data_IF_066646619579
#
_entry.id   IF_066646619579
#
_cell.length_a   1.000
_cell.length_b   1.000
_cell.length_c   1.000
_cell.angle_alpha   90.00
_cell.angle_beta   90.00
_cell.angle_gamma   90.00
#
_symmetry.space_group_name_H-M   'P 1'
#
loop_
_entity.id
_entity.type
_entity.pdbx_description
1 polymer ?
#
# COMPACT_ATOMS: atom_id res chain seq x y z
N UNK A 1 -11.84 12.78 -39.44
CA UNK A 1 -11.75 14.11 -38.92
C UNK A 1 -10.53 14.36 -38.24
N UNK A 2 -9.58 15.27 -38.22
CA UNK A 2 -8.33 15.49 -38.02
C UNK A 2 -7.81 16.35 -37.57
N UNK A 3 -7.20 16.68 -36.65
CA UNK A 3 -7.07 17.50 -35.54
C UNK A 3 -5.70 18.54 -36.28
N UNK A 4 -5.24 18.55 -37.38
CA UNK A 4 -4.64 19.47 -38.06
C UNK A 4 -4.14 20.77 -38.43
N UNK A 5 -5.61 21.63 -38.27
CA UNK A 5 -5.93 22.87 -38.96
C UNK A 5 -6.54 24.02 -37.96
N UNK A 6 -5.70 24.10 -37.08
CA UNK A 6 -6.39 25.39 -35.96
C UNK A 6 -5.32 25.88 -36.23
N UNK A 7 -4.53 26.46 -36.76
CA UNK A 7 -3.16 27.15 -37.09
C UNK A 7 -3.09 28.19 -38.39
N UNK A 8 -4.15 28.28 -38.97
CA UNK A 8 -3.76 29.53 -40.25
C UNK A 8 -4.66 30.16 -40.33
N UNK A 9 -4.56 31.57 -40.30
CA UNK A 9 -5.29 33.16 -40.23
C UNK A 9 -4.89 33.68 -38.76
N UNK A 10 -3.93 34.37 -38.46
CA UNK A 10 -3.98 35.75 -39.41
C UNK A 10 -2.33 36.34 -39.28
N UNK A 11 -1.93 36.51 -40.52
CA UNK A 11 -1.02 37.83 -40.58
C UNK A 11 -0.95 38.90 -40.92
N UNK A 12 -0.31 39.80 -40.05
CA UNK A 12 -0.03 41.18 -40.52
C UNK A 12 1.36 41.56 -40.03
N UNK A 13 2.35 41.72 -40.71
CA UNK A 13 3.42 42.37 -40.20
C UNK A 13 3.82 43.70 -39.64
N UNK A 14 4.79 44.39 -38.93
CA UNK A 14 5.54 45.51 -39.10
C UNK A 14 7.23 44.56 -38.58
N UNK A 15 7.98 46.21 -39.17
CA UNK A 15 9.55 46.04 -39.17
C UNK A 15 10.43 45.91 -37.93
N UNK A 16 11.25 45.65 -37.94
CA UNK A 16 12.32 45.48 -36.83
C UNK A 16 12.88 47.23 -36.62
N UNK A 17 12.44 47.09 -35.08
CA UNK A 17 12.82 48.25 -34.19
C UNK A 17 13.83 47.66 -33.26
N UNK A 18 15.46 47.82 -33.13
CA UNK A 18 16.50 47.15 -31.67
C UNK A 18 15.93 48.34 -31.18
N UNK A 19 15.25 47.59 -29.89
CA UNK A 19 15.24 48.20 -28.63
C UNK A 19 16.25 46.96 -27.16
N UNK A 20 16.72 47.61 -26.42
CA UNK A 20 17.59 47.03 -25.40
C UNK A 20 16.58 46.43 -24.51
N UNK A 21 16.83 45.16 -24.13
CA UNK A 21 15.83 44.51 -23.19
C UNK A 21 15.94 45.34 -21.65
N UNK A 22 14.83 46.28 -21.64
CA UNK A 22 14.73 46.22 -20.29
C UNK A 22 15.04 45.22 -19.07
N UNK A 23 15.85 45.53 -18.16
CA UNK A 23 15.64 44.17 -16.69
C UNK A 23 14.52 43.94 -15.91
N UNK A 24 13.97 43.13 -16.39
CA UNK A 24 12.74 42.99 -15.68
C UNK A 24 13.33 42.31 -14.39
N UNK A 25 13.48 42.52 -13.34
CA UNK A 25 13.45 41.96 -12.02
C UNK A 25 13.02 40.69 -11.79
N UNK A 26 13.57 39.64 -11.67
CA UNK A 26 13.30 38.58 -11.09
C UNK A 26 12.82 38.74 -9.53
N UNK A 27 11.47 38.75 -9.13
CA UNK A 27 11.16 38.30 -7.90
C UNK A 27 11.20 36.78 -7.83
N UNK A 28 11.79 36.44 -7.15
CA UNK A 28 11.55 34.41 -6.58
C UNK A 28 10.33 34.52 -6.18
N UNK A 29 9.55 33.63 -6.39
CA UNK A 29 8.23 33.15 -5.27
C UNK A 29 8.92 32.37 -4.17
N UNK A 30 8.52 32.94 -2.87
CA UNK A 30 9.35 32.66 -1.50
C UNK A 30 8.90 31.19 -1.50
N UNK A 31 10.09 30.09 -1.74
CA UNK A 31 10.10 29.04 -1.56
C UNK A 31 9.51 28.58 -0.46
N UNK A 32 8.34 27.63 -0.31
CA UNK A 32 8.18 26.78 1.14
C UNK A 32 9.65 26.13 1.41
N UNK A 33 10.25 26.06 2.46
CA UNK A 33 11.56 25.42 2.68
C UNK A 33 11.13 24.06 2.96
N UNK A 34 11.04 22.81 2.28
CA UNK A 34 10.64 21.69 3.15
C UNK A 34 12.24 21.76 3.94
N UNK A 35 12.14 21.19 4.78
CA UNK A 35 13.07 20.97 5.57
C UNK A 35 14.52 19.51 5.14
N UNK A 36 15.26 20.06 4.61
CA UNK A 36 16.22 19.04 3.66
C UNK A 36 16.89 18.13 5.22
N UNK A 37 16.47 16.98 4.95
CA UNK A 37 17.92 16.40 5.93
C UNK A 37 18.80 15.98 5.11
N UNK A 38 19.83 16.63 6.38
CA UNK A 38 21.28 17.15 6.36
C UNK A 38 22.15 15.83 5.84
N UNK A 39 22.05 15.25 5.80
CA UNK A 39 22.07 13.68 5.66
C UNK A 39 21.05 12.32 5.65
N UNK A 40 21.07 11.22 4.47
CA UNK A 40 21.04 10.01 4.19
C UNK A 40 20.54 9.50 5.12
N UNK A 41 21.04 9.63 6.30
CA UNK A 41 21.01 9.07 8.15
C UNK A 41 19.82 9.84 8.62
N UNK A 42 19.40 11.27 8.33
CA UNK A 42 18.13 11.85 8.54
C UNK A 42 17.36 11.59 7.43
N UNK A 43 16.88 11.22 6.72
CA UNK A 43 15.88 10.79 6.17
C UNK A 43 16.04 9.90 6.39
N UNK A 44 16.55 8.58 7.06
CA UNK A 44 15.77 7.14 7.24
C UNK A 44 15.14 7.52 8.66
N UNK A 45 15.97 8.48 9.68
CA UNK A 45 14.85 8.96 11.09
C UNK A 45 13.71 9.34 10.89
N UNK A 46 14.12 10.30 9.79
CA UNK A 46 12.86 10.61 9.20
C UNK A 46 11.34 9.59 8.78
N UNK A 47 11.45 9.14 8.25
CA UNK A 47 10.64 8.09 7.52
C UNK A 47 10.35 7.10 8.75
N UNK A 48 11.21 6.42 9.78
CA UNK A 48 10.93 5.83 10.72
C UNK A 48 10.23 6.18 11.57
N UNK A 49 10.81 7.75 11.46
CA UNK A 49 9.30 8.44 12.70
C UNK A 49 7.51 8.24 12.15
N UNK A 50 7.75 8.83 10.62
CA UNK A 50 6.42 8.84 10.04
C UNK A 50 5.69 7.30 9.71
N UNK A 51 6.62 6.76 9.88
CA UNK A 51 5.94 4.97 10.08
C UNK A 51 5.59 4.89 11.19
N UNK A 52 5.93 5.20 12.60
CA UNK A 52 5.59 5.16 13.99
C UNK A 52 4.62 5.96 13.75
N UNK A 53 4.45 7.20 13.68
CA UNK A 53 3.12 8.37 13.48
C UNK A 53 1.70 7.83 13.04
N UNK A 54 1.93 6.83 11.88
CA UNK A 54 1.04 6.08 11.42
C UNK A 54 0.72 4.51 12.11
N UNK A 55 1.62 3.91 12.15
CA UNK A 55 1.64 2.63 12.88
C UNK A 55 0.91 2.46 14.31
N UNK A 56 1.38 3.52 15.42
CA UNK A 56 1.33 3.24 16.56
C UNK A 56 -0.26 3.50 16.89
N UNK A 57 -0.95 3.94 16.31
CA UNK A 57 -2.77 4.39 16.53
C UNK A 57 -3.56 3.59 16.41
N UNK A 58 -2.88 2.74 14.72
CA UNK A 58 -3.25 1.55 14.40
C UNK A 58 -3.17 0.31 15.21
N UNK A 59 -1.62 -0.25 15.22
CA UNK A 59 -1.20 -1.73 15.89
C UNK A 59 -1.23 -1.41 17.37
N UNK A 60 -1.13 -0.46 18.01
CA UNK A 60 -0.89 -0.22 19.75
C UNK A 60 -2.30 -0.51 19.70
N UNK A 61 -3.36 -0.17 19.34
CA UNK A 61 -4.91 -0.36 19.66
C UNK A 61 -5.31 -1.80 19.47
N UNK A 62 -5.08 -2.16 18.04
CA UNK A 62 -5.92 -3.48 17.50
C UNK A 62 -5.40 -4.25 18.64
N UNK A 63 -3.71 -4.29 18.66
CA UNK A 63 -3.43 -5.24 19.38
C UNK A 63 -3.79 -5.54 20.90
N UNK A 64 -4.24 -4.42 21.35
CA UNK A 64 -4.95 -3.66 22.80
C UNK A 64 -6.52 -4.35 22.22
N UNK A 65 -7.27 -4.97 21.26
CA UNK A 65 -8.56 -4.74 21.32
C UNK A 65 -9.06 -3.77 21.55
N UNK A 66 -8.66 -2.29 21.23
CA UNK A 66 -9.64 -0.85 21.26
C UNK A 66 -9.39 -0.49 20.34
N UNK A 67 -9.26 -1.03 18.97
CA UNK A 67 -8.83 0.02 17.70
C UNK A 67 -10.13 0.63 17.30
N UNK A 68 -11.66 0.11 17.25
CA UNK A 68 -13.19 0.69 16.71
C UNK A 68 -13.05 1.40 17.78
N UNK A 69 -12.73 1.49 19.51
CA UNK A 69 -13.13 2.28 20.12
C UNK A 69 -12.21 3.66 19.93
N UNK A 70 -11.92 3.87 19.72
CA UNK A 70 -10.40 4.34 19.31
C UNK A 70 -10.06 5.16 18.15
N UNK A 71 -10.05 4.90 17.17
CA UNK A 71 -9.89 5.45 15.65
C UNK A 71 -11.21 5.90 15.45
N UNK A 72 -11.39 7.35 15.15
CA UNK A 72 -13.02 7.78 14.49
C UNK A 72 -12.78 7.26 13.41
N UNK A 73 -13.95 7.40 12.69
CA UNK A 73 -14.43 7.43 11.84
C UNK A 73 -14.94 8.35 10.95
N UNK A 74 -13.72 9.16 10.31
CA UNK A 74 -14.09 10.42 9.36
C UNK A 74 -14.41 9.97 7.93
N UNK A 75 -15.68 10.48 7.96
CA UNK A 75 -16.31 9.81 6.53
C UNK A 75 -17.23 11.65 5.60
N UNK A 76 -17.38 11.16 4.26
CA UNK A 76 -18.85 11.83 3.75
C UNK A 76 -20.13 12.18 4.65
N UNK A 77 -20.75 13.10 4.56
CA UNK A 77 -21.94 12.52 4.76
C UNK A 77 -22.32 11.33 4.21
N UNK A 78 -23.39 10.58 4.87
CA UNK A 78 -23.71 9.42 3.98
C UNK A 78 -23.46 8.40 3.78
N UNK A 79 -21.56 8.40 3.98
CA UNK A 79 -21.04 7.47 3.21
C UNK A 79 -20.56 6.06 3.63
N UNK A 80 -20.89 5.92 4.94
CA UNK A 80 -21.30 4.92 5.95
C UNK A 80 -19.86 3.38 5.71
N UNK A 81 -18.76 4.68 6.17
CA UNK A 81 -17.77 3.49 6.05
C UNK A 81 -17.03 3.21 7.69
N UNK A 82 -18.10 2.66 8.71
CA UNK A 82 -17.87 2.47 9.70
C UNK A 82 -17.61 0.78 9.59
N UNK A 83 -18.25 0.51 8.69
CA UNK A 83 -17.79 -1.53 8.58
C UNK A 83 -16.54 -1.61 7.91
N UNK A 84 -15.48 -0.93 7.52
CA UNK A 84 -14.57 -0.96 6.12
C UNK A 84 -13.11 -0.24 6.72
N UNK A 85 -13.57 0.98 7.37
CA UNK A 85 -12.39 1.84 7.99
C UNK A 85 -11.25 0.70 9.01
N UNK A 86 -11.72 0.25 9.36
CA UNK A 86 -10.32 -0.64 10.20
C UNK A 86 -9.86 -1.79 9.72
N UNK A 87 -9.98 -2.61 8.69
CA UNK A 87 -9.51 -3.32 7.66
C UNK A 87 -8.65 -2.53 6.45
N UNK A 88 -9.53 -1.40 6.19
CA UNK A 88 -8.62 -0.86 5.43
C UNK A 88 -7.38 -0.36 5.78
N UNK A 89 -7.72 0.49 7.21
CA UNK A 89 -5.99 0.99 8.42
C UNK A 89 -5.04 -0.34 8.41
N UNK A 90 -5.25 -1.10 8.39
CA UNK A 90 -4.51 -2.44 8.98
C UNK A 90 -3.48 -2.81 7.88
N UNK A 91 -4.48 -3.44 6.96
CA UNK A 91 -4.52 -4.01 5.77
C UNK A 91 -2.81 -3.01 4.77
N UNK A 92 -3.19 -1.33 4.46
CA UNK A 92 -2.51 -0.74 3.71
C UNK A 92 -1.66 -0.30 4.99
N UNK A 93 -1.38 -0.45 6.10
CA UNK A 93 -0.44 -0.08 7.14
C UNK A 93 0.83 -1.07 6.70
N UNK A 94 0.14 -2.41 6.81
CA UNK A 94 0.74 -3.46 7.11
C UNK A 94 1.22 -3.86 5.62
N UNK A 95 1.01 -3.95 4.49
CA UNK A 95 0.98 -3.95 2.91
C UNK A 95 2.63 -3.00 3.20
N UNK A 96 2.24 -1.59 3.64
CA UNK A 96 3.63 -0.64 3.80
C UNK A 96 5.03 -0.90 4.01
N UNK A 97 4.67 -1.31 5.31
CA UNK A 97 5.43 -1.63 6.37
C UNK A 97 6.10 -3.03 6.56
N UNK A 98 5.75 -4.16 5.46
CA UNK A 98 6.08 -5.73 5.77
C UNK A 98 7.42 -5.32 4.88
N UNK A 99 7.60 -4.97 3.98
CA UNK A 99 9.43 -4.85 4.18
C UNK A 99 10.38 -4.51 4.96
N UNK A 100 10.24 -3.50 5.63
CA UNK A 100 10.81 -2.79 6.82
C UNK A 100 10.87 -3.62 8.41
N UNK A 101 9.67 -4.48 8.51
CA UNK A 101 9.47 -5.44 9.38
C UNK A 101 9.88 -6.87 9.53
N UNK A 102 10.24 -7.26 8.01
CA UNK A 102 11.15 -8.15 7.59
C UNK A 102 12.40 -8.18 7.82
N UNK A 103 12.87 -7.00 7.75
CA UNK A 103 14.75 -7.15 7.60
C UNK A 103 14.82 -7.83 9.23
N UNK A 104 16.27 -8.44 9.44
CA UNK A 104 16.57 -8.93 10.62
C UNK A 104 17.02 -7.73 11.66
N UNK A 105 17.13 -8.16 12.60
CA UNK A 105 16.91 -7.30 14.25
C UNK A 105 18.51 -6.51 14.29
N UNK A 106 19.60 -7.11 13.09
CA UNK A 106 20.74 -6.87 12.99
C UNK A 106 20.86 -7.10 11.33
N UNK A 107 20.72 -5.81 10.87
CA UNK A 107 21.51 -5.87 9.53
C UNK A 107 23.08 -5.75 9.25
N UNK A 108 23.38 -6.50 9.17
CA UNK A 108 25.19 -6.74 9.08
C UNK A 108 25.19 -6.13 7.55
N UNK A 109 25.52 -5.01 7.73
CA UNK A 109 25.85 -3.92 6.15
C UNK A 109 27.25 -3.58 6.74
N UNK A 110 28.23 -3.75 5.78
CA UNK A 110 29.61 -3.67 5.55
C UNK A 110 29.78 -2.04 6.06
N UNK A 111 29.11 -1.07 6.32
CA UNK A 111 29.20 0.02 6.91
C UNK A 111 29.94 -0.11 8.53
N UNK A 112 30.99 0.81 8.60
CA UNK A 112 31.92 0.41 9.46
C UNK A 112 31.27 1.15 10.93
N UNK A 113 32.11 0.90 12.17
CA UNK A 113 31.87 0.63 13.23
C UNK A 113 30.70 1.83 14.14
N UNK A 114 30.77 3.30 13.46
CA UNK A 114 29.88 4.10 13.67
C UNK A 114 28.29 3.60 13.14
N UNK A 115 27.78 2.81 12.56
CA UNK A 115 26.50 2.16 11.97
C UNK A 115 25.54 1.33 12.32
N UNK A 116 26.56 0.54 13.64
CA UNK A 116 25.71 -0.36 14.04
C UNK A 116 25.55 -0.30 15.58
N UNK A 117 25.45 1.07 16.27
CA UNK A 117 24.62 1.20 17.12
C UNK A 117 23.18 2.04 16.68
N UNK A 118 23.30 2.58 15.58
CA UNK A 118 22.04 2.81 14.73
C UNK A 118 20.67 1.51 14.24
N UNK A 119 21.55 0.57 13.64
CA UNK A 119 21.45 -0.25 13.28
C UNK A 119 20.70 -1.13 14.30
N UNK A 120 21.18 -1.12 15.56
CA UNK A 120 20.67 -2.11 16.78
C UNK A 120 19.47 -1.39 17.16
N UNK A 121 19.51 0.41 17.31
CA UNK A 121 18.06 0.76 17.85
C UNK A 121 17.11 1.08 16.84
N UNK A 122 17.57 1.05 15.84
CA UNK A 122 16.01 0.60 14.98
C UNK A 122 15.86 -1.00 14.88
N UNK A 123 16.81 -1.90 15.00
CA UNK A 123 16.42 -2.96 15.05
C UNK A 123 15.57 -3.27 15.75
N UNK A 124 15.78 -3.23 17.73
CA UNK A 124 14.93 -3.26 18.30
C UNK A 124 13.38 -2.70 17.73
N UNK A 125 12.99 -1.38 17.23
CA UNK A 125 11.76 -0.99 16.74
C UNK A 125 11.27 -1.51 15.83
N UNK A 126 11.89 -2.07 15.34
CA UNK A 126 11.31 -3.49 14.38
C UNK A 126 10.92 -4.20 14.34
N UNK A 127 11.78 -4.90 15.73
CA UNK A 127 11.28 -6.29 16.40
C UNK A 127 10.10 -5.83 17.23
N UNK A 128 10.11 -4.76 17.67
CA UNK A 128 8.24 -4.30 18.56
C UNK A 128 7.55 -4.46 17.34
N UNK A 129 7.52 -3.58 16.66
CA UNK A 129 6.48 -3.18 15.40
C UNK A 129 5.69 -4.72 14.91
N UNK A 130 6.95 -5.59 14.31
CA UNK A 130 6.83 -7.26 14.31
C UNK A 130 5.87 -8.08 15.27
N UNK A 131 6.08 -7.66 16.50
CA UNK A 131 5.48 -8.17 17.78
C UNK A 131 3.65 -7.65 17.85
N UNK A 132 3.95 -6.37 17.37
CA UNK A 132 2.26 -5.78 17.66
C UNK A 132 1.62 -5.83 16.31
N UNK A 133 2.86 -6.06 14.94
CA UNK A 133 1.63 -6.53 13.84
C UNK A 133 1.01 -8.00 13.78
N UNK A 134 1.72 -8.82 14.81
CA UNK A 134 1.13 -10.12 15.02
C UNK A 134 0.34 -10.35 15.57
N UNK A 135 0.20 -9.45 16.93
CA UNK A 135 -0.83 -9.82 17.87
C UNK A 135 -2.05 -8.83 17.30
N UNK A 136 -1.92 -7.30 16.32
CA UNK A 136 -2.96 -7.21 15.80
C UNK A 136 -3.82 -7.85 14.88
N UNK A 137 -2.89 -8.71 14.02
CA UNK A 137 -3.67 -9.86 13.12
C UNK A 137 -4.40 -10.50 14.05
N UNK A 138 -3.76 -11.01 15.14
CA UNK A 138 -4.25 -12.32 15.86
C UNK A 138 -5.60 -11.47 16.25
N UNK A 139 -5.64 -10.10 17.24
CA UNK A 139 -7.27 -9.51 17.67
C UNK A 139 -8.04 -9.21 16.29
N UNK A 140 -7.62 -8.76 14.92
CA UNK A 140 -8.53 -8.89 13.39
C UNK A 140 -9.07 -9.80 13.39
N UNK A 141 -8.53 -10.70 13.68
CA UNK A 141 -9.12 -12.31 13.02
C UNK A 141 -9.82 -13.26 14.07
N UNK A 142 -9.63 -13.01 15.31
CA UNK A 142 -10.22 -13.60 16.50
C UNK A 142 -11.87 -13.48 16.38
N UNK A 143 -12.45 -14.57 16.29
CA UNK A 143 -14.14 -14.50 16.46
C UNK A 143 -14.52 -13.75 18.06
N UNK A 144 -13.71 -13.72 18.69
CA UNK A 144 -14.35 -13.54 19.87
C UNK A 144 -13.79 -12.06 20.05
N UNK A 145 -12.89 -11.82 19.66
CA UNK A 145 -12.30 -10.26 19.72
C UNK A 145 -13.24 -9.09 19.57
N UNK A 146 -13.45 -8.23 20.28
CA UNK A 146 -13.97 -6.76 20.02
C UNK A 146 -13.50 -6.19 18.95
N UNK A 147 -12.06 -6.43 18.26
CA UNK A 147 -12.15 -6.00 17.77
C UNK A 147 -11.54 -7.11 16.38
N UNK A 148 -12.74 -8.01 16.22
CA UNK A 148 -12.57 -8.43 14.99
C UNK A 148 -13.01 -7.63 13.90
N UNK A 149 -11.99 -8.18 12.79
CA UNK A 149 -12.47 -6.83 11.49
C UNK A 149 -13.37 -7.70 10.32
N UNK A 150 -13.89 -7.41 9.42
CA UNK A 150 -15.09 -7.27 9.14
C UNK A 150 -14.39 -7.47 7.63
N UNK A 151 -14.60 -9.36 7.23
CA UNK A 151 -13.90 -9.50 5.89
C UNK A 151 -14.92 -9.83 5.13
N UNK A 152 -16.22 -9.72 4.68
CA UNK A 152 -17.48 -10.34 4.14
C UNK A 152 -18.21 -9.31 3.95
N UNK A 153 -18.53 -8.43 5.06
CA UNK A 153 -19.75 -7.58 4.80
C UNK A 153 -19.45 -6.34 3.18
N UNK A 154 -19.85 -5.53 2.52
CA UNK A 154 -19.90 -5.08 1.68
C UNK A 154 -18.44 -5.37 0.44
N UNK A 155 -18.19 -4.73 -0.60
CA UNK A 155 -17.52 -4.81 -1.26
C UNK A 155 -15.86 -4.80 -0.89
N UNK A 156 -15.48 -3.57 -0.32
CA UNK A 156 -14.52 -2.96 0.44
C UNK A 156 -13.44 -4.30 1.17
N UNK A 157 -13.91 -5.10 1.91
CA UNK A 157 -12.95 -5.75 2.63
C UNK A 157 -12.36 -6.70 1.24
N UNK A 158 -12.50 -7.22 0.16
CA UNK A 158 -12.07 -7.21 -0.69
C UNK A 158 -10.49 -6.56 -0.98
N UNK A 159 -10.61 -5.62 -1.49
CA UNK A 159 -9.49 -4.45 -1.71
C UNK A 159 -8.86 -4.40 -0.19
N UNK A 160 -9.35 -4.85 0.99
CA UNK A 160 -8.30 -4.27 2.11
C UNK A 160 -8.12 -5.68 2.32
N UNK A 161 -8.38 -6.82 2.31
CA UNK A 161 -7.96 -7.99 2.77
C UNK A 161 -6.70 -8.51 1.79
N UNK A 162 -7.13 -7.95 0.04
CA UNK A 162 -5.54 -7.88 -0.67
C UNK A 162 -4.72 -7.31 -0.28
N UNK A 163 -4.73 -6.43 0.47
CA UNK A 163 -3.43 -5.13 1.42
C UNK A 163 -2.87 -5.85 2.30
N UNK A 164 -3.83 -6.59 3.21
CA UNK A 164 -3.60 -7.67 4.34
C UNK A 164 -2.35 -8.46 3.73
N UNK A 165 -2.77 -9.39 2.39
CA UNK A 165 -2.41 -9.96 2.09
C UNK A 165 -0.99 -9.99 1.41
N UNK A 166 -0.68 -9.36 0.96
CA UNK A 166 0.32 -8.56 0.50
C UNK A 166 1.28 -8.21 1.19
N UNK A 167 1.25 -7.90 2.55
CA UNK A 167 2.14 -7.90 3.64
C UNK A 167 2.64 -9.02 4.16
N UNK A 168 1.43 -9.81 4.33
CA UNK A 168 1.69 -11.76 4.51
C UNK A 168 2.88 -12.15 3.58
N UNK A 169 2.56 -11.52 2.51
CA UNK A 169 3.66 -12.58 1.04
C UNK A 169 5.12 -11.69 1.18
N UNK A 170 4.68 -10.32 1.66
CA UNK A 170 6.43 -9.16 1.57
C UNK A 170 6.88 -9.73 3.04
N UNK A 171 6.09 -10.45 3.95
CA UNK A 171 7.06 -10.16 5.41
C UNK A 171 6.45 -11.64 5.63
N UNK A 172 7.25 -12.87 4.87
CA UNK A 172 6.81 -14.30 5.02
C UNK A 172 7.47 -14.49 6.82
N UNK A 173 9.07 -14.35 7.04
CA UNK A 173 9.35 -14.84 8.41
C UNK A 173 8.42 -13.85 9.57
N UNK A 174 8.01 -13.09 9.28
CA UNK A 174 7.25 -12.01 10.25
C UNK A 174 5.81 -12.18 10.69
N UNK A 175 5.16 -12.40 9.32
CA UNK A 175 3.78 -12.32 9.19
C UNK A 175 3.46 -13.32 8.66
N UNK A 176 4.23 -14.48 8.29
CA UNK A 176 3.42 -16.18 7.66
C UNK A 176 4.13 -16.76 8.95
N UNK A 177 5.75 -16.78 9.04
CA UNK A 177 5.16 -18.06 9.83
C UNK A 177 6.01 -17.91 11.12
N UNK A 178 6.28 -16.65 11.88
CA UNK A 178 5.53 -15.95 13.43
C UNK A 178 4.44 -16.08 13.97
N UNK A 179 3.31 -16.29 13.07
CA UNK A 179 2.34 -16.11 13.88
C UNK A 179 2.18 -17.69 14.58
N UNK A 180 1.28 -17.71 15.47
CA UNK A 180 1.27 -18.63 15.63
C UNK A 180 -0.23 -19.42 15.47
N UNK A 181 -0.32 -21.10 15.41
CA UNK A 181 -1.00 -21.55 14.51
C UNK A 181 -2.47 -21.28 15.02
N UNK A 182 -3.49 -20.65 15.73
CA UNK A 182 -4.80 -20.72 16.36
C UNK A 182 -4.75 -19.12 15.36
N UNK A 183 -3.89 -17.91 15.21
CA UNK A 183 -4.12 -16.90 14.29
C UNK A 183 -4.07 -17.49 13.25
N UNK A 184 -2.80 -18.24 12.79
CA UNK A 184 -3.01 -18.97 10.84
C UNK A 184 -4.39 -19.30 10.61
N UNK A 185 -4.89 -20.22 11.44
CA UNK A 185 -6.24 -21.04 10.95
C UNK A 185 -7.13 -19.59 10.62
N UNK A 186 -7.45 -18.73 11.96
CA UNK A 186 -8.47 -17.78 12.12
C UNK A 186 -7.99 -16.54 10.41
N UNK A 187 -6.83 -16.33 10.26
CA UNK A 187 -6.60 -15.59 9.03
C UNK A 187 -6.63 -16.28 7.90
N UNK A 188 -6.37 -17.91 7.68
CA UNK A 188 -7.17 -18.26 6.29
C UNK A 188 -8.26 -18.21 6.15
N UNK A 189 -9.13 -18.62 7.43
CA UNK A 189 -10.71 -18.94 7.43
C UNK A 189 -11.24 -16.80 7.00
N UNK A 190 -10.86 -16.16 7.25
CA UNK A 190 -10.96 -14.53 7.06
C UNK A 190 -11.08 -14.60 5.91
N UNK A 191 -9.79 -14.86 5.25
CA UNK A 191 -9.14 -14.71 3.77
C UNK A 191 -9.86 -15.70 2.82
N UNK A 192 -10.28 -16.41 3.22
CA UNK A 192 -11.17 -17.72 2.54
C UNK A 192 -12.57 -17.16 2.12
N UNK A 193 -13.33 -16.35 3.90
CA UNK A 193 -14.26 -15.73 3.72
C UNK A 193 -14.50 -14.38 2.83
N UNK A 194 -13.69 -13.84 1.88
CA UNK A 194 -13.70 -13.21 0.74
C UNK A 194 -14.14 -13.43 -0.61
N UNK A 195 -13.76 -14.93 -0.33
CA UNK A 195 -14.00 -15.36 -2.35
C UNK A 195 -16.09 -15.04 -2.53
N UNK A 196 -16.34 -14.84 -1.62
CA UNK A 196 -18.07 -14.53 -2.04
C UNK A 196 -18.57 -12.97 -2.96
N UNK A 197 -17.31 -11.80 -2.93
CA UNK A 197 -17.34 -11.30 -2.95
C UNK A 197 -16.83 -10.89 -4.62
N UNK A 198 -17.77 -10.58 -5.42
CA UNK A 198 -17.38 -10.76 -6.52
C UNK A 198 -16.37 -9.57 -6.80
N UNK A 199 -15.55 -9.26 -7.86
CA UNK A 199 -14.23 -8.40 -7.90
C UNK A 199 -14.73 -7.68 -9.09
N UNK A 200 -14.73 -6.14 -9.28
CA UNK A 200 -14.78 -5.39 -10.68
C UNK A 200 -13.92 -6.38 -11.55
N UNK A 201 -14.32 -6.12 -13.24
CA UNK A 201 -13.91 -6.75 -14.15
C UNK A 201 -12.54 -5.64 -14.67
N UNK A 202 -11.41 -4.93 -13.44
CA UNK A 202 -10.61 -4.08 -13.36
C UNK A 202 -9.35 -4.48 -12.33
N UNK A 203 -8.60 -4.16 -12.09
CA UNK A 203 -7.62 -3.86 -10.99
C UNK A 203 -7.89 -5.40 -9.49
N UNK A 204 -9.43 -4.79 -9.52
CA UNK A 204 -9.76 -6.06 -8.65
C UNK A 204 -10.14 -6.99 -8.68
N UNK A 205 -9.58 -7.57 -9.90
CA UNK A 205 -9.44 -8.99 -10.37
C UNK A 205 -7.87 -9.68 -9.62
N UNK A 206 -6.57 -8.63 -9.62
CA UNK A 206 -5.32 -8.51 -8.65
C UNK A 206 -5.72 -8.90 -7.21
N UNK A 207 -6.85 -8.12 -6.63
CA UNK A 207 -7.13 -8.43 -5.51
C UNK A 207 -7.53 -9.58 -4.98
N UNK A 208 -8.29 -10.18 -5.94
CA UNK A 208 -8.76 -11.56 -5.49
C UNK A 208 -7.31 -12.52 -5.70
N UNK A 209 -6.63 -12.36 -7.02
CA UNK A 209 -5.11 -13.19 -6.88
C UNK A 209 -4.22 -13.29 -5.98
N UNK A 210 -4.11 -12.07 -5.29
CA UNK A 210 -3.48 -11.61 -4.31
C UNK A 210 -3.90 -12.22 -2.95
N UNK A 211 -5.20 -12.55 -2.59
CA UNK A 211 -5.96 -13.59 -1.84
C UNK A 211 -5.10 -14.59 -1.36
N UNK A 212 -5.86 -15.40 -3.04
CA UNK A 212 -5.24 -16.60 -3.39
C UNK A 212 -3.84 -17.35 -3.25
N UNK A 213 -3.04 -16.08 -3.70
CA UNK A 213 -1.30 -16.32 -3.48
C UNK A 213 -1.26 -15.98 -1.98
N UNK A 214 -1.59 -15.43 -1.25
CA UNK A 214 -1.44 -15.63 0.30
C UNK A 214 -1.74 -16.63 0.94
N UNK A 215 -2.93 -17.30 0.42
CA UNK A 215 -3.38 -18.63 1.16
C UNK A 215 -2.49 -19.38 0.50
N UNK A 216 -2.41 -19.22 -0.31
CA UNK A 216 -1.21 -20.89 -1.05
C UNK A 216 0.01 -20.47 -0.13
N UNK A 217 0.66 -19.49 0.18
CA UNK A 217 1.77 -19.08 1.10
C UNK A 217 1.62 -19.70 2.14
N UNK A 218 0.29 -19.87 2.66
CA UNK A 218 -0.61 -19.82 4.46
C UNK A 218 -0.20 -21.65 4.39
N UNK A 219 -0.46 -21.86 3.24
CA UNK A 219 -0.73 -23.60 3.39
C UNK A 219 -1.80 -23.76 3.26
N UNK A 220 -2.71 -23.28 2.59
CA UNK A 220 -4.23 -23.50 2.74
C UNK A 220 -4.68 -24.05 1.67
N UNK A 221 -5.75 -24.06 0.62
CA UNK A 221 -6.38 -24.08 -0.17
C UNK A 221 -6.65 -22.71 -1.02
N UNK A 222 -6.23 -22.68 -2.25
CA UNK A 222 -6.09 -21.75 -3.19
C UNK A 222 -6.27 -22.35 -4.75
N UNK A 223 -7.19 -20.96 -5.42
CA UNK A 223 -7.66 -20.72 -6.01
C UNK A 223 -7.29 -20.72 -7.56
N UNK A 224 -6.35 -21.43 -8.02
CA UNK A 224 -5.49 -21.24 -9.19
C UNK A 224 -5.78 -20.27 -10.39
N UNK A 225 -7.06 -21.06 -10.73
CA UNK A 225 -7.84 -20.57 -12.02
C UNK A 225 -8.34 -18.80 -11.00
N UNK A 226 -8.16 -18.39 -10.58
CA UNK A 226 -8.59 -16.60 -10.15
C UNK A 226 -7.50 -16.38 -10.46
N UNK A 227 -6.44 -16.74 -9.92
CA UNK A 227 -4.75 -16.14 -10.41
C UNK A 227 -4.43 -15.62 -12.10
N UNK A 228 -5.00 -17.44 -12.47
CA UNK A 228 -4.38 -17.38 -13.55
C UNK A 228 -5.52 -15.94 -14.64
N UNK A 229 -6.82 -16.26 -14.33
CA UNK A 229 -7.69 -15.03 -14.74
C UNK A 229 -7.25 -13.80 -14.73
N UNK A 230 -6.88 -13.04 -13.55
CA UNK A 230 -6.38 -12.40 -13.68
C UNK A 230 -5.15 -11.60 -14.00
N UNK A 231 -4.32 -12.38 -14.64
CA UNK A 231 -3.33 -12.70 -14.91
C UNK A 231 -2.90 -12.37 -16.30
N UNK A 232 -4.16 -12.96 -16.91
CA UNK A 232 -4.06 -13.10 -18.58
C UNK A 232 -5.04 -12.07 -18.84
N UNK A 233 -6.14 -11.52 -17.75
CA UNK A 233 -6.80 -10.04 -18.08
C UNK A 233 -5.91 -9.58 -18.49
N UNK A 234 -4.65 -9.36 -17.15
CA UNK A 234 -3.97 -8.42 -16.99
C UNK A 234 -2.97 -8.03 -18.62
N UNK A 235 -2.55 -9.04 -18.82
CA UNK A 235 -1.68 -9.37 -20.55
C UNK A 235 -2.76 -8.74 -21.39
N UNK A 236 -3.89 -8.85 -21.48
CA UNK A 236 -4.49 -8.19 -22.11
C UNK A 236 -5.04 -6.80 -22.72
N UNK A 237 -4.95 -6.08 -20.93
CA UNK A 237 -4.94 -4.54 -20.80
C UNK A 237 -3.40 -4.05 -21.00
N UNK A 238 -2.86 -4.27 -21.16
CA UNK A 238 -1.44 -3.80 -21.26
C UNK A 238 -1.09 -3.06 -22.56
N UNK A 239 -1.00 -1.96 -22.14
CA UNK A 239 -1.05 -0.66 -22.96
C UNK A 239 0.24 0.08 -23.73
N UNK A 240 1.64 -0.41 -22.91
CA UNK A 240 2.59 0.10 -23.34
C UNK A 240 3.61 0.68 -22.83
N UNK A 241 4.88 0.92 -23.04
CA UNK A 241 5.43 1.79 -21.46
C UNK A 241 5.51 1.15 -20.24
N UNK A 242 5.29 -0.12 -20.15
CA UNK A 242 4.93 -0.39 -18.52
C UNK A 242 3.44 -0.04 -18.13
N UNK A 243 2.29 0.64 -19.09
CA UNK A 243 1.56 0.62 -18.00
C UNK A 243 0.18 -0.39 -18.85
N UNK A 244 -0.56 -0.36 -17.91
CA UNK A 244 -1.93 -1.33 -18.20
C UNK A 244 -3.06 -0.75 -17.57
N UNK A 245 -4.51 -0.56 -18.37
CA UNK A 245 -5.68 -0.52 -18.41
C UNK A 245 -5.91 -0.47 -16.86
N UNK A 246 -6.89 0.30 -16.24
CA UNK A 246 -7.98 -0.16 -15.29
C UNK A 246 -8.69 -1.14 -15.61
N UNK A 247 -8.81 -1.90 -16.24
CA UNK A 247 -9.36 -2.50 -17.12
C UNK A 247 -9.18 -2.92 -18.57
N UNK A 248 -10.21 -3.85 -19.37
CA UNK A 248 -10.35 -3.15 -20.89
C UNK A 248 -10.00 -1.63 -21.46
N UNK A 249 -10.39 -0.62 -20.66
CA UNK A 249 -10.37 0.90 -21.37
C UNK A 249 -8.88 1.38 -20.41
N UNK A 250 -8.09 2.31 -20.91
CA UNK A 250 -6.93 3.08 -20.66
C UNK A 250 -7.79 3.98 -19.69
N UNK A 251 -7.36 3.80 -18.05
CA UNK A 251 -7.20 4.90 -17.26
C UNK A 251 -5.79 5.09 -16.06
N UNK A 252 -5.76 6.44 -16.82
CA UNK A 252 -4.32 6.80 -16.12
C UNK A 252 -4.66 7.29 -14.99
N UNK A 253 -4.38 6.46 -14.01
CA UNK A 253 -4.50 7.29 -12.69
C UNK A 253 -3.38 6.25 -12.21
N UNK A 254 -3.37 6.15 -10.72
CA UNK A 254 -1.90 5.29 -9.75
C UNK A 254 -2.19 4.31 -9.22
N UNK A 255 -3.27 3.36 -10.03
CA UNK A 255 -2.88 2.23 -10.24
C UNK A 255 -2.09 0.89 -10.27
N UNK A 256 -1.43 2.15 -11.14
CA UNK A 256 -0.42 0.98 -11.89
C UNK A 256 0.70 1.17 -10.75
N UNK A 257 1.37 2.04 -10.12
CA UNK A 257 2.43 2.05 -9.17
C UNK A 257 2.24 1.16 -7.70
N UNK A 258 0.87 1.25 -7.57
CA UNK A 258 0.71 0.53 -6.25
C UNK A 258 -0.40 -0.89 -6.04
N UNK A 259 -1.12 -0.92 -6.73
CA UNK A 259 -1.94 -2.30 -7.40
C UNK A 259 -1.24 -3.14 -8.23
N UNK A 260 -1.18 -2.54 -9.35
CA UNK A 260 -1.24 -3.33 -10.57
C UNK A 260 -0.13 -3.94 -10.87
N UNK A 261 1.03 -3.36 -10.76
CA UNK A 261 2.65 -3.83 -10.70
C UNK A 261 2.89 -4.49 -9.26
N UNK A 262 3.09 -3.98 -8.28
CA UNK A 262 3.19 -4.45 -7.02
C UNK A 262 2.49 -5.82 -6.55
N UNK A 263 1.46 -5.80 -6.92
CA UNK A 263 0.15 -6.96 -7.55
C UNK A 263 0.64 -8.34 -8.01
N UNK A 264 0.92 -7.56 -9.19
CA UNK A 264 1.07 -8.55 -10.39
C UNK A 264 3.09 -9.41 -9.44
N UNK A 265 3.71 -8.12 -9.17
CA UNK A 265 5.30 -9.56 -8.93
C UNK A 265 4.32 -9.87 -7.69
N UNK A 266 3.75 -9.90 -6.91
CA UNK A 266 3.29 -10.84 -5.84
C UNK A 266 3.03 -11.97 -5.81
N UNK A 267 2.18 -12.21 -6.94
CA UNK A 267 1.37 -13.35 -7.42
C UNK A 267 1.88 -14.07 -8.99
N UNK A 268 3.12 -13.66 -9.49
CA UNK A 268 3.76 -14.28 -10.30
C UNK A 268 4.61 -15.56 -9.64
#
# INVERSE_FOLDING_TARGET
MDRRNFLKGSGAGVLFAATEPAEAGTRQPAGVQVPRADSGRDDRKFWVTVMRRLADPVLTNLASGTLKARMPVEQASGADRRPVTHLEALGRLLAGIAPWIELPAIVSVSAGPSSADGDRAEGSVRAQYAALARRAIARAVDPASPDRLNFTRDRQPLVDAAFLSQGVLRAPRTLRDGLDATTKRHLVAALESTRDIVPGFNNWLLFSATIEAALKSLGASWDMVRVEYALRQHEQWYKGDGAYGDGPAFHWDYYNSFVIHPMMLDVL
#
